data_IF_185739169281
#
_entry.id   IF_185739169281
#
_cell.length_a   1.000
_cell.length_b   1.000
_cell.length_c   1.000
_cell.angle_alpha   90.00
_cell.angle_beta   90.00
_cell.angle_gamma   90.00
#
_symmetry.space_group_name_H-M   'P 1'
#
loop_
_entity.id
_entity.type
_entity.pdbx_description
1 polymer ?
#
# COMPACT_ATOMS: atom_id res chain seq x y z
N UNK A 1 -29.21 52.18 25.32
CA UNK A 1 -28.25 51.32 24.41
C UNK A 1 -27.55 50.67 24.74
N UNK A 2 -27.93 49.35 25.53
CA UNK A 2 -26.91 48.51 26.56
C UNK A 2 -26.23 47.10 25.25
N UNK A 3 -25.49 47.26 24.97
CA UNK A 3 -24.60 46.05 24.34
C UNK A 3 -24.26 44.54 25.78
N UNK A 4 -24.94 43.73 25.22
CA UNK A 4 -25.00 42.43 26.12
C UNK A 4 -23.45 41.49 25.27
N UNK A 5 -23.01 41.34 26.35
CA UNK A 5 -21.73 40.75 26.28
C UNK A 5 -22.21 38.94 26.67
N UNK A 6 -22.51 38.40 25.43
CA UNK A 6 -22.73 37.13 26.27
C UNK A 6 -20.99 36.28 26.36
N UNK A 7 -20.15 35.90 27.70
CA UNK A 7 -19.12 35.24 28.27
C UNK A 7 -20.36 33.83 28.04
N UNK A 8 -19.22 33.17 26.94
CA UNK A 8 -19.40 31.63 26.99
C UNK A 8 -18.08 31.07 27.78
N UNK A 9 -18.56 30.85 28.83
CA UNK A 9 -17.94 29.66 29.71
C UNK A 9 -18.00 28.66 29.44
N UNK A 10 -16.56 27.85 29.10
CA UNK A 10 -16.43 26.76 28.34
C UNK A 10 -15.67 26.45 29.88
N UNK A 11 -16.52 24.92 31.03
CA UNK A 11 -16.33 24.37 31.91
C UNK A 11 -15.41 23.40 31.73
N UNK A 12 -14.16 23.29 31.53
CA UNK A 12 -13.63 21.82 31.50
C UNK A 12 -13.20 21.50 32.54
N UNK A 13 -14.65 19.82 32.83
CA UNK A 13 -14.43 19.50 33.63
C UNK A 13 -13.15 18.19 33.58
N UNK A 14 -11.81 18.68 34.46
CA UNK A 14 -10.97 17.47 34.80
C UNK A 14 -11.33 16.65 35.30
N UNK A 15 -11.79 15.66 35.03
CA UNK A 15 -11.97 14.08 35.95
C UNK A 15 -10.48 13.54 35.70
N UNK A 16 -9.87 13.57 36.90
CA UNK A 16 -8.27 12.78 36.92
C UNK A 16 -8.30 11.10 36.41
N UNK A 17 -7.69 10.96 35.69
CA UNK A 17 -7.47 9.24 35.65
C UNK A 17 -6.09 9.15 35.05
N UNK A 18 -4.92 8.92 36.15
CA UNK A 18 -3.65 8.91 35.80
C UNK A 18 -3.14 7.80 34.96
N UNK A 19 -3.67 8.17 33.31
CA UNK A 19 -3.06 7.14 32.26
C UNK A 19 -2.58 8.41 31.05
N UNK A 20 -1.47 8.58 30.59
CA UNK A 20 -0.80 9.46 29.33
C UNK A 20 -2.08 9.69 28.94
N UNK A 21 -2.70 10.56 27.96
CA UNK A 21 -3.81 10.24 26.61
C UNK A 21 -2.81 9.80 25.78
N UNK A 22 -2.76 8.68 24.57
CA UNK A 22 -1.74 8.83 23.26
C UNK A 22 -2.06 9.87 22.66
N UNK A 23 -1.76 10.72 22.06
CA UNK A 23 -1.10 11.64 21.16
C UNK A 23 -2.92 11.08 20.35
N UNK A 24 -2.92 10.41 19.91
CA UNK A 24 -3.69 10.02 18.67
C UNK A 24 -4.77 10.26 19.19
N UNK A 25 -5.45 10.08 20.42
CA UNK A 25 -7.00 10.35 20.79
C UNK A 25 -7.11 11.91 21.17
N UNK A 26 -6.22 12.74 21.29
CA UNK A 26 -6.54 14.16 21.30
C UNK A 26 -6.86 14.72 19.84
N UNK A 27 -6.47 14.36 18.45
CA UNK A 27 -6.76 14.55 17.12
C UNK A 27 -8.20 14.05 17.08
N UNK A 28 -8.72 12.86 17.37
CA UNK A 28 -9.69 12.18 17.39
C UNK A 28 -11.22 13.02 18.18
N UNK A 29 -10.94 13.00 19.12
CA UNK A 29 -11.63 13.73 19.78
C UNK A 29 -11.66 15.70 19.41
N UNK A 30 -10.74 16.21 19.18
CA UNK A 30 -11.31 17.10 18.33
C UNK A 30 -11.56 17.15 16.71
N UNK A 31 -11.53 16.60 16.68
CA UNK A 31 -12.63 16.02 15.33
C UNK A 31 -13.92 15.84 15.16
N UNK A 32 -14.63 15.63 16.79
CA UNK A 32 -15.62 15.02 16.89
C UNK A 32 -16.70 16.38 17.35
N UNK A 33 -16.03 17.27 18.03
CA UNK A 33 -16.45 18.17 18.43
C UNK A 33 -16.66 19.57 17.60
N UNK A 34 -16.05 19.70 16.60
CA UNK A 34 -15.66 20.50 15.57
C UNK A 34 -16.87 20.31 14.44
N UNK A 35 -17.24 19.29 14.43
CA UNK A 35 -18.13 19.04 13.06
C UNK A 35 -17.81 19.18 11.82
N UNK A 36 -18.58 18.17 10.64
CA UNK A 36 -17.74 17.94 9.40
C UNK A 36 -17.85 19.29 8.50
N UNK A 37 -18.81 19.91 9.14
CA UNK A 37 -18.95 21.68 8.43
C UNK A 37 -17.84 22.59 8.45
N UNK A 38 -17.28 22.39 9.92
CA UNK A 38 -16.56 23.58 10.04
C UNK A 38 -15.00 23.03 9.70
N UNK A 39 -14.68 21.94 10.36
CA UNK A 39 -13.12 21.22 9.55
C UNK A 39 -13.29 21.16 7.71
N UNK A 40 -14.28 20.68 6.82
CA UNK A 40 -14.52 20.78 5.74
C UNK A 40 -14.43 22.00 4.73
N UNK A 41 -14.39 22.83 5.53
CA UNK A 41 -14.64 24.97 5.48
C UNK A 41 -13.27 25.06 4.41
N UNK A 42 -13.36 25.40 3.25
CA UNK A 42 -11.75 25.79 2.55
C UNK A 42 -10.90 26.98 2.86
N UNK A 43 -11.76 27.68 3.70
CA UNK A 43 -11.11 29.09 4.53
C UNK A 43 -10.14 28.67 6.15
N UNK A 44 -10.36 27.53 6.35
CA UNK A 44 -9.79 26.95 7.50
C UNK A 44 -8.43 26.44 6.97
N UNK A 45 -7.89 26.89 6.11
CA UNK A 45 -6.53 26.10 5.54
C UNK A 45 -5.84 25.63 6.65
N UNK A 46 -5.16 26.42 7.79
CA UNK A 46 -4.14 25.98 8.28
C UNK A 46 -4.90 24.89 9.95
N UNK A 47 -6.15 25.06 10.10
CA UNK A 47 -6.48 24.37 11.21
C UNK A 47 -6.32 22.76 10.30
N UNK A 48 -7.11 23.09 9.09
CA UNK A 48 -6.77 21.57 8.21
C UNK A 48 -5.84 21.02 8.29
N UNK A 49 -4.42 22.05 7.82
CA UNK A 49 -3.32 21.40 7.75
C UNK A 49 -2.38 20.88 9.23
N UNK A 50 -2.77 21.49 10.11
CA UNK A 50 -2.59 21.30 11.58
C UNK A 50 -3.73 19.93 12.09
N UNK A 51 -4.62 19.09 11.20
CA UNK A 51 -4.91 18.23 11.44
C UNK A 51 -4.09 17.19 10.77
N UNK A 52 -3.71 17.40 9.99
CA UNK A 52 -3.14 16.60 9.09
C UNK A 52 -1.28 16.21 9.42
N UNK A 53 -0.95 17.34 9.49
CA UNK A 53 0.50 17.26 10.19
C UNK A 53 0.82 16.27 10.92
N UNK A 54 0.21 15.66 11.98
CA UNK A 54 0.41 14.79 13.24
C UNK A 54 0.37 13.20 12.17
N UNK A 55 -0.77 13.22 10.80
CA UNK A 55 -0.57 11.66 10.53
C UNK A 55 0.94 12.20 9.29
N UNK A 56 1.22 13.05 8.53
CA UNK A 56 2.38 13.37 7.80
C UNK A 56 3.45 13.17 8.46
N UNK A 57 4.05 13.56 9.77
CA UNK A 57 5.33 13.47 10.45
C UNK A 57 5.55 11.42 10.61
N UNK A 58 4.46 10.52 10.58
CA UNK A 58 4.66 9.09 10.15
C UNK A 58 4.95 8.43 8.76
N UNK A 59 4.75 9.78 7.55
CA UNK A 59 4.45 9.10 6.02
C UNK A 59 5.82 7.79 5.79
N UNK A 60 6.70 8.58 5.83
CA UNK A 60 7.63 7.69 5.94
C UNK A 60 8.28 6.19 6.41
N UNK A 61 7.48 6.60 7.62
CA UNK A 61 7.62 5.24 8.24
C UNK A 61 6.39 3.93 7.83
N UNK A 62 5.33 4.56 6.82
CA UNK A 62 4.18 3.93 6.55
C UNK A 62 5.08 3.26 5.20
N UNK A 63 5.51 4.31 4.43
CA UNK A 63 6.32 3.95 2.94
C UNK A 63 7.03 2.93 3.15
N UNK A 64 8.00 2.64 4.74
CA UNK A 64 9.37 1.71 4.15
C UNK A 64 8.72 0.72 4.79
N UNK A 65 7.75 0.32 5.51
CA UNK A 65 7.21 -0.63 5.78
C UNK A 65 6.26 -1.88 5.26
N UNK A 66 5.89 -1.10 4.08
CA UNK A 66 4.73 -1.82 2.82
C UNK A 66 5.60 -1.47 1.30
N UNK A 67 5.51 -2.84 0.66
CA UNK A 67 5.33 -2.80 -0.76
C UNK A 67 4.00 -1.80 -1.21
N UNK A 68 4.51 -0.73 -1.90
CA UNK A 68 3.73 0.23 -2.49
C UNK A 68 2.89 -0.27 -4.03
N UNK A 69 1.81 -0.50 -4.19
CA UNK A 69 1.18 -1.23 -5.40
C UNK A 69 1.48 -0.32 -6.69
N UNK A 70 2.11 -0.89 -7.69
CA UNK A 70 1.98 -0.52 -9.08
C UNK A 70 0.87 -0.89 -10.01
N UNK A 71 -0.28 -0.08 -9.86
CA UNK A 71 -1.53 -0.19 -10.96
C UNK A 71 -1.83 0.62 -12.20
N UNK A 72 -2.87 0.45 -13.12
CA UNK A 72 -2.61 1.45 -14.08
C UNK A 72 -3.75 2.12 -13.85
N UNK A 73 -4.56 2.07 -13.13
CA UNK A 73 -5.96 2.32 -12.03
C UNK A 73 -6.64 2.07 -11.23
N UNK A 74 -7.29 2.24 -10.34
CA UNK A 74 -7.62 1.54 -9.18
C UNK A 74 -8.93 0.33 -9.03
N UNK A 75 -9.02 0.18 -10.29
CA UNK A 75 -9.88 -0.94 -10.55
C UNK A 75 -9.14 -2.23 -11.43
N UNK A 76 -7.79 -1.69 -11.51
CA UNK A 76 -6.89 -3.11 -12.52
C UNK A 76 -6.04 -3.82 -11.03
N UNK A 77 -5.25 -4.73 -11.54
CA UNK A 77 -4.91 -5.30 -10.71
C UNK A 77 -3.67 -5.07 -10.45
N UNK A 78 -2.73 -5.57 -9.43
CA UNK A 78 -1.74 -4.92 -9.26
C UNK A 78 -0.91 -5.81 -10.00
N UNK A 79 0.10 -4.91 -10.83
CA UNK A 79 1.01 -5.66 -11.68
C UNK A 79 2.48 -5.32 -11.30
N UNK A 80 2.55 -5.09 -10.56
CA UNK A 80 3.89 -4.93 -9.73
C UNK A 80 4.01 -3.96 -8.08
N UNK A 81 5.11 -4.03 -7.56
CA UNK A 81 5.54 -3.54 -6.25
C UNK A 81 7.02 -2.36 -6.35
N UNK A 82 6.65 -2.01 -5.58
CA UNK A 82 7.62 -0.40 -5.04
C UNK A 82 7.83 -0.46 -3.89
N UNK A 83 9.48 -0.97 -3.36
CA UNK A 83 9.37 -0.98 -1.71
C UNK A 83 10.57 -0.36 -1.64
N UNK A 84 10.21 0.92 -0.52
CA UNK A 84 11.12 2.04 -0.04
C UNK A 84 12.52 1.94 0.56
N UNK A 85 13.68 1.58 0.25
CA UNK A 85 14.60 0.93 1.44
C UNK A 85 14.80 2.34 1.76
N UNK A 86 14.47 3.54 1.69
CA UNK A 86 15.29 4.71 2.76
C UNK A 86 13.86 5.71 2.27
N UNK A 87 13.52 6.67 3.34
CA UNK A 87 12.66 7.62 3.04
C UNK A 87 12.75 8.49 3.94
N UNK A 88 12.77 9.35 3.38
CA UNK A 88 12.53 11.03 4.79
C UNK A 88 12.01 12.00 3.94
N UNK A 89 10.64 12.92 5.25
CA UNK A 89 10.06 14.10 4.76
C UNK A 89 10.40 14.95 5.57
N UNK A 90 10.02 16.25 4.83
CA UNK A 90 10.17 17.63 5.32
C UNK A 90 8.47 17.99 5.37
N UNK A 91 8.28 18.40 6.50
CA UNK A 91 6.75 18.46 6.33
C UNK A 91 6.91 20.87 6.54
N UNK A 92 6.48 21.54 5.90
CA UNK A 92 6.33 22.82 5.03
C UNK A 92 5.18 23.36 5.53
N UNK A 93 5.00 24.01 6.21
CA UNK A 93 3.91 24.89 7.66
C UNK A 93 4.41 26.39 7.45
N UNK A 94 4.54 26.94 6.45
CA UNK A 94 4.34 28.56 6.30
C UNK A 94 3.05 28.98 5.64
N UNK A 95 3.16 30.01 5.99
CA UNK A 95 1.93 31.10 5.25
C UNK A 95 1.94 30.60 3.74
N UNK A 96 2.55 30.43 3.18
CA UNK A 96 2.31 30.28 1.79
C UNK A 96 2.03 28.58 1.24
N UNK A 97 2.63 28.11 1.89
CA UNK A 97 3.34 26.49 1.20
C UNK A 97 2.88 25.55 2.84
N UNK A 98 1.92 24.78 2.55
CA UNK A 98 1.56 23.60 3.05
C UNK A 98 1.81 22.71 2.39
N UNK A 99 2.59 22.00 2.62
CA UNK A 99 2.98 20.52 1.42
C UNK A 99 4.28 19.67 2.42
N UNK A 100 4.15 19.00 1.93
CA UNK A 100 5.54 17.59 2.73
C UNK A 100 6.04 17.72 0.94
N UNK A 101 7.12 17.45 1.65
CA UNK A 101 8.57 16.62 0.20
C UNK A 101 8.74 15.43 1.22
N UNK A 102 8.68 14.74 0.22
CA UNK A 102 9.31 13.37 0.55
C UNK A 102 10.32 12.95 -0.55
N UNK A 103 11.42 12.57 0.45
CA UNK A 103 12.93 12.21 -0.83
C UNK A 103 12.90 10.62 -0.46
N UNK A 104 12.88 9.46 -1.56
CA UNK A 104 12.74 8.77 -1.61
C UNK A 104 13.77 7.57 -2.56
N UNK A 105 14.51 6.06 -1.34
CA UNK A 105 14.93 5.37 -2.75
C UNK A 105 14.52 3.98 -2.44
N UNK A 106 14.41 3.16 -3.21
CA UNK A 106 14.23 1.92 -3.05
C UNK A 106 14.30 1.12 -4.90
N UNK A 107 13.54 -0.35 -4.64
CA UNK A 107 13.75 -1.36 -5.69
C UNK A 107 12.34 -1.75 -5.71
N UNK A 108 12.30 -2.54 -7.35
CA UNK A 108 10.93 -2.95 -7.16
C UNK A 108 10.84 -3.74 -8.20
N UNK A 109 9.25 -4.40 -8.82
CA UNK A 109 9.48 -4.73 -9.74
C UNK A 109 8.10 -4.58 -10.24
N UNK A 110 7.70 -4.67 -11.94
CA UNK A 110 6.74 -4.66 -12.77
C UNK A 110 6.50 -5.54 -13.78
N UNK A 111 5.11 -5.59 -14.15
CA UNK A 111 5.40 -6.58 -15.63
C UNK A 111 4.23 -6.00 -16.49
N UNK A 112 5.07 -5.98 -17.90
CA UNK A 112 4.37 -4.95 -19.20
C UNK A 112 4.42 -6.07 -19.89
N UNK A 113 3.25 -5.65 -20.89
CA UNK A 113 3.26 -6.88 -22.38
C UNK A 113 4.75 -6.69 -23.22
N UNK A 114 4.96 -5.72 -23.21
CA UNK A 114 6.62 -4.95 -23.96
C UNK A 114 7.71 -5.63 -23.19
N UNK A 115 8.09 -5.75 -22.31
CA UNK A 115 9.37 -6.23 -21.40
C UNK A 115 9.25 -7.56 -20.30
N UNK A 116 8.14 -8.25 -20.17
CA UNK A 116 7.35 -8.91 -19.05
C UNK A 116 7.80 -8.57 -17.97
N UNK A 117 8.53 -9.10 -16.86
CA UNK A 117 9.09 -8.21 -15.83
C UNK A 117 9.95 -7.63 -16.08
N UNK A 118 10.20 -6.45 -15.34
CA UNK A 118 11.40 -5.79 -15.09
C UNK A 118 11.67 -5.72 -13.40
N UNK A 119 12.96 -5.42 -13.09
CA UNK A 119 13.75 -5.60 -11.54
C UNK A 119 14.40 -4.43 -12.21
N UNK A 120 14.06 -3.16 -10.78
CA UNK A 120 14.24 -1.85 -10.88
C UNK A 120 14.98 -1.36 -9.31
N UNK A 121 15.64 -0.18 -9.52
CA UNK A 121 15.72 1.18 -8.51
C UNK A 121 14.90 2.38 -9.11
N UNK A 122 14.48 2.96 -7.92
CA UNK A 122 14.39 3.87 -8.26
C UNK A 122 14.59 4.69 -7.21
N UNK A 123 15.16 6.85 -7.33
CA UNK A 123 14.80 7.57 -6.29
C UNK A 123 14.37 8.93 -6.79
N UNK A 124 13.72 9.66 -6.01
CA UNK A 124 13.07 10.52 -6.06
C UNK A 124 12.59 11.49 -5.29
N UNK A 125 12.28 12.72 -5.58
CA UNK A 125 11.31 14.00 -4.74
C UNK A 125 10.79 14.49 -5.15
N UNK A 126 9.64 14.29 -4.32
CA UNK A 126 7.99 14.40 -4.99
C UNK A 126 7.79 15.41 -3.65
N UNK A 127 7.23 17.06 -4.18
CA UNK A 127 6.24 17.30 -3.11
C UNK A 127 4.71 17.65 -3.52
N UNK A 128 4.57 16.79 -1.82
CA UNK A 128 2.44 16.79 -2.08
C UNK A 128 1.59 18.35 -1.52
N UNK A 129 0.72 18.51 -1.48
CA UNK A 129 -0.23 19.16 -1.39
C UNK A 129 -1.46 18.48 -0.57
N UNK A 130 -1.12 18.13 0.43
CA UNK A 130 -1.69 17.28 1.24
C UNK A 130 -3.51 18.43 1.69
N UNK A 131 -3.80 17.94 1.39
CA UNK A 131 -5.79 18.21 1.77
C UNK A 131 -6.48 16.75 2.29
N UNK A 132 -7.96 17.22 2.97
CA UNK A 132 -8.84 16.15 3.59
C UNK A 132 -10.33 16.41 3.53
N UNK A 133 -11.15 15.69 3.25
CA UNK A 133 -12.55 15.92 3.09
C UNK A 133 -12.85 14.78 4.64
N UNK A 134 -13.41 15.62 5.58
CA UNK A 134 -14.12 14.58 6.76
C UNK A 134 -15.76 14.44 5.98
N UNK A 135 -15.92 12.91 5.82
CA UNK A 135 -17.47 12.45 5.87
C UNK A 135 -18.40 12.51 6.81
N UNK A 136 -19.73 12.51 6.46
CA UNK A 136 -20.80 12.37 7.87
C UNK A 136 -20.47 11.04 8.40
N UNK A 137 -19.79 10.23 8.10
CA UNK A 137 -20.33 8.81 8.89
C UNK A 137 -18.94 8.43 9.56
N UNK A 138 -17.62 9.93 9.66
CA UNK A 138 -16.74 10.06 10.19
C UNK A 138 -15.66 9.65 9.62
N UNK A 139 -15.52 9.19 8.22
CA UNK A 139 -14.34 8.74 7.50
C UNK A 139 -13.80 10.17 7.06
N UNK A 140 -12.56 9.63 7.04
CA UNK A 140 -11.49 10.69 6.43
C UNK A 140 -10.97 10.76 4.98
N UNK A 141 -11.12 11.53 4.25
CA UNK A 141 -10.37 11.18 3.07
C UNK A 141 -9.27 11.91 2.90
N UNK A 142 -8.00 11.42 2.80
CA UNK A 142 -6.42 12.34 3.05
C UNK A 142 -6.35 12.20 1.44
N UNK A 143 -6.07 13.59 1.13
CA UNK A 143 -5.51 13.58 -0.68
C UNK A 143 -3.96 13.99 -0.69
N UNK A 144 -3.31 13.25 -1.15
CA UNK A 144 -2.01 13.89 -1.68
C UNK A 144 -1.81 14.37 -3.23
N UNK A 145 -1.98 15.60 -3.68
CA UNK A 145 -1.81 15.87 -4.66
C UNK A 145 -0.24 16.22 -4.96
N UNK A 146 0.34 16.10 -6.09
CA UNK A 146 1.75 16.08 -6.34
C UNK A 146 1.33 17.46 -6.98
N UNK A 147 2.36 18.62 -6.15
CA UNK A 147 2.93 20.32 -7.21
C UNK A 147 4.10 19.80 -7.52
N UNK A 148 5.36 19.56 -7.33
CA UNK A 148 6.27 18.90 -8.18
C UNK A 148 6.96 17.36 -8.00
N UNK A 149 7.34 17.26 -8.48
CA UNK A 149 8.59 15.99 -8.68
C UNK A 149 9.49 16.61 -9.45
N UNK A 150 10.78 15.99 -8.43
CA UNK A 150 11.75 16.40 -8.99
C UNK A 150 12.83 15.33 -9.48
N UNK A 151 14.18 15.09 -10.02
CA UNK A 151 14.70 13.87 -10.19
C UNK A 151 13.95 12.41 -9.95
N UNK A 152 13.33 11.87 -10.90
CA UNK A 152 12.92 10.54 -10.64
C UNK A 152 14.20 9.99 -11.29
N UNK A 153 15.29 9.17 -10.56
CA UNK A 153 15.97 8.61 -11.02
C UNK A 153 15.28 7.07 -11.09
N UNK A 154 15.47 6.31 -12.24
CA UNK A 154 15.15 4.80 -12.47
C UNK A 154 16.41 4.17 -13.10
N UNK A 155 16.54 3.26 -12.79
CA UNK A 155 17.74 2.09 -13.50
C UNK A 155 16.99 0.68 -13.16
N UNK A 156 16.90 -0.13 -14.76
CA UNK A 156 17.54 -1.50 -14.64
C UNK A 156 17.99 -2.12 -14.33
N UNK A 157 17.79 -2.83 -13.46
CA UNK A 157 18.58 -4.21 -12.83
C UNK A 157 18.49 -5.47 -13.78
N UNK A 158 17.01 -5.89 -14.32
CA UNK A 158 16.99 -7.07 -14.81
C UNK A 158 16.09 -6.80 -15.86
N UNK A 159 16.02 -7.67 -17.13
CA UNK A 159 14.71 -7.48 -18.05
C UNK A 159 14.28 -8.98 -18.36
N UNK A 160 12.98 -9.79 -18.12
CA UNK A 160 12.70 -11.05 -18.04
C UNK A 160 12.75 -11.66 -19.30
N UNK A 161 11.94 -11.02 -20.31
CA UNK A 161 11.41 -11.61 -21.71
C UNK A 161 12.54 -11.68 -22.56
N UNK A 162 13.05 -12.70 -22.93
CA UNK A 162 14.04 -12.71 -23.67
C UNK A 162 14.19 -12.32 -25.25
N UNK A 163 12.42 -12.00 -26.12
CA UNK A 163 11.93 -11.22 -26.96
C UNK A 163 12.71 -9.89 -26.78
N UNK A 164 12.11 -9.08 -25.86
CA UNK A 164 12.61 -7.77 -25.58
C UNK A 164 13.93 -8.11 -25.28
N UNK A 165 14.82 -8.31 -25.13
CA UNK A 165 16.46 -8.53 -24.69
C UNK A 165 16.84 -8.04 -26.00
N UNK A 166 16.76 -9.03 -26.95
CA UNK A 166 16.87 -9.49 -28.50
C UNK A 166 16.21 -7.96 -29.47
N UNK A 167 14.49 -7.86 -29.28
CA UNK A 167 14.32 -6.93 -29.91
C UNK A 167 14.41 -5.49 -29.85
N UNK A 168 14.37 -5.29 -28.37
CA UNK A 168 14.56 -3.57 -28.02
C UNK A 168 16.03 -2.89 -28.68
N UNK A 169 16.74 -3.43 -28.62
CA UNK A 169 17.77 -3.21 -29.88
C UNK A 169 17.80 -2.76 -30.83
N UNK A 170 16.65 -3.44 -31.33
CA UNK A 170 15.98 -3.15 -32.87
C UNK A 170 15.35 -2.11 -33.08
N UNK A 171 14.38 -2.01 -31.98
CA UNK A 171 12.91 -1.30 -31.92
C UNK A 171 13.37 0.68 -31.11
N UNK A 172 15.03 0.60 -31.19
CA UNK A 172 15.51 1.39 -30.01
C UNK A 172 14.50 1.62 -28.55
N UNK A 173 14.18 0.87 -27.99
CA UNK A 173 12.95 1.06 -26.44
C UNK A 173 13.91 0.89 -25.56
N UNK A 174 14.62 1.75 -24.83
CA UNK A 174 15.40 1.74 -23.60
C UNK A 174 14.28 1.90 -22.85
N UNK A 175 14.60 0.29 -21.44
CA UNK A 175 13.54 -0.02 -20.75
C UNK A 175 13.74 0.94 -19.45
N UNK A 176 14.93 1.90 -19.43
CA UNK A 176 14.99 2.50 -18.71
C UNK A 176 13.44 3.84 -18.55
N UNK A 177 13.48 4.26 -19.82
CA UNK A 177 12.85 5.39 -20.24
C UNK A 177 11.27 4.79 -19.96
N UNK A 178 10.99 3.39 -20.42
CA UNK A 178 9.54 2.81 -20.34
C UNK A 178 9.41 2.77 -18.28
N UNK A 179 10.16 2.59 -17.81
CA UNK A 179 10.23 2.51 -16.42
C UNK A 179 9.61 3.56 -15.68
N UNK A 180 10.54 4.48 -15.86
CA UNK A 180 10.50 6.03 -15.58
C UNK A 180 9.54 6.30 -15.62
N UNK A 181 8.92 6.26 -16.86
CA UNK A 181 7.39 6.86 -17.61
C UNK A 181 6.02 6.19 -16.49
N UNK A 182 6.36 4.98 -16.05
CA UNK A 182 5.38 4.54 -15.29
C UNK A 182 5.86 4.61 -13.71
N UNK A 183 6.51 5.06 -13.34
CA UNK A 183 6.75 5.36 -11.92
C UNK A 183 6.53 6.76 -12.00
N UNK A 184 6.62 7.95 -12.78
CA UNK A 184 6.53 9.24 -13.25
C UNK A 184 5.10 9.47 -13.53
N UNK A 185 4.01 9.01 -14.02
CA UNK A 185 2.86 8.21 -14.35
C UNK A 185 2.02 7.95 -12.58
N UNK A 186 2.59 7.12 -12.24
CA UNK A 186 2.12 6.89 -10.55
C UNK A 186 2.54 8.15 -9.35
N UNK A 187 3.71 8.76 -9.63
CA UNK A 187 3.44 9.48 -8.44
C UNK A 187 2.77 11.29 -9.30
N UNK A 188 2.48 11.04 -10.24
CA UNK A 188 1.58 12.34 -11.28
C UNK A 188 0.04 11.92 -10.83
N UNK A 189 -0.18 10.88 -10.83
CA UNK A 189 -1.40 10.49 -10.36
C UNK A 189 -2.10 10.89 -8.68
N UNK A 190 -0.67 11.10 -7.70
CA UNK A 190 -1.00 11.48 -6.84
C UNK A 190 -1.72 10.16 -5.76
N UNK A 191 -2.34 10.07 -4.73
CA UNK A 191 -2.90 8.96 -3.98
C UNK A 191 -3.77 9.35 -2.89
N UNK A 192 -4.62 8.68 -2.42
CA UNK A 192 -5.98 9.26 -1.21
C UNK A 192 -5.59 8.08 -0.62
N UNK A 193 -5.70 8.38 1.09
CA UNK A 193 -6.06 7.71 2.20
C UNK A 193 -7.01 8.05 2.83
N UNK A 194 -7.90 6.55 3.04
CA UNK A 194 -9.15 6.59 3.27
C UNK A 194 -8.97 5.92 4.90
N UNK A 195 -8.98 7.07 5.93
CA UNK A 195 -9.65 6.62 7.38
C UNK A 195 -11.05 6.07 7.74
N UNK A 196 -11.72 5.17 7.61
CA UNK A 196 -12.92 4.61 7.96
C UNK A 196 -13.53 4.82 9.70
N UNK A 197 -12.45 4.44 10.51
CA UNK A 197 -12.83 4.68 12.15
C UNK A 197 -11.66 4.35 12.83
N UNK A 198 -12.28 4.71 14.28
CA UNK A 198 -11.25 4.82 15.57
C UNK A 198 -10.29 3.39 15.15
N UNK A 199 -11.15 2.59 14.79
CA UNK A 199 -9.87 1.34 14.55
C UNK A 199 -8.76 1.41 14.07
N UNK A 200 -8.58 2.23 13.10
CA UNK A 200 -7.22 2.58 12.10
C UNK A 200 -7.42 1.54 11.34
N UNK A 201 -9.07 1.04 10.56
CA UNK A 201 -8.84 0.85 9.46
C UNK A 201 -8.44 1.64 8.23
N UNK A 202 -7.92 1.84 7.63
CA UNK A 202 -7.10 2.42 5.96
C UNK A 202 -7.26 1.99 4.74
N UNK A 203 -7.60 2.66 3.85
CA UNK A 203 -7.64 2.33 2.59
C UNK A 203 -6.90 2.94 1.96
N UNK A 204 -5.82 2.81 0.85
CA UNK A 204 -4.96 2.96 0.33
C UNK A 204 -5.65 3.08 -1.38
N UNK A 205 -5.53 4.01 -2.05
CA UNK A 205 -5.96 4.02 -3.48
C UNK A 205 -4.79 4.96 -3.87
N UNK A 206 -4.51 5.20 -5.44
CA UNK A 206 -4.00 5.56 -6.47
C UNK A 206 -4.92 6.82 -7.01
N UNK A 207 -4.24 7.80 -7.29
CA UNK A 207 -5.07 9.16 -7.90
C UNK A 207 -6.50 9.95 -6.67
N UNK A 208 -7.32 10.43 -7.28
CA UNK A 208 -8.70 10.96 -6.63
C UNK A 208 -9.21 10.29 -6.53
N UNK A 209 -10.07 9.38 -5.08
CA UNK A 209 -11.48 9.30 -4.80
C UNK A 209 -12.04 10.37 -4.07
N UNK A 210 -13.24 10.55 -4.82
CA UNK A 210 -14.17 11.24 -3.75
C UNK A 210 -14.49 11.42 -2.95
N UNK A 211 -14.86 11.96 -2.07
CA UNK A 211 -15.42 11.82 -0.79
C UNK A 211 -16.84 10.99 -0.87
N UNK A 212 -17.01 9.87 0.04
CA UNK A 212 -18.27 9.11 -0.09
C UNK A 212 -18.01 7.65 -1.37
N UNK A 213 -16.89 7.88 -2.04
CA UNK A 213 -16.39 6.42 -2.93
C UNK A 213 -15.35 6.00 -1.95
N UNK A 214 -15.39 4.51 -2.51
CA UNK A 214 -14.86 3.44 -2.08
C UNK A 214 -13.56 2.51 -2.98
N UNK A 215 -12.18 3.07 -2.90
CA UNK A 215 -11.54 2.03 -4.03
C UNK A 215 -12.45 0.38 -4.17
N UNK A 216 -11.68 0.23 -5.24
CA UNK A 216 -11.97 -1.39 -5.72
C UNK A 216 -11.95 -2.54 -4.38
N UNK A 217 -12.47 -3.42 -4.14
CA UNK A 217 -12.43 -3.84 -2.88
C UNK A 217 -13.01 -5.98 -3.43
N UNK A 218 -12.19 -6.65 -3.70
CA UNK A 218 -12.87 -7.48 -4.42
C UNK A 218 -13.25 -8.68 -3.67
N UNK A 219 -13.43 -8.54 -2.25
CA UNK A 219 -14.21 -8.93 -1.01
C UNK A 219 -14.66 -8.01 0.04
N UNK A 220 -15.91 -8.50 0.30
CA UNK A 220 -16.84 -7.65 1.27
C UNK A 220 -16.56 -8.83 2.34
N UNK A 221 -15.95 -8.47 3.29
CA UNK A 221 -15.42 -8.60 5.17
C UNK A 221 -15.82 -8.28 5.88
N UNK A 222 -16.63 -9.00 7.05
CA UNK A 222 -16.69 -8.42 8.34
C UNK A 222 -15.19 -8.16 9.48
N UNK A 223 -15.36 -6.78 9.67
CA UNK A 223 -14.46 -6.03 10.42
C UNK A 223 -14.89 -5.82 11.91
N UNK A 224 -15.91 -6.61 12.40
CA UNK A 224 -16.21 -5.97 13.59
C UNK A 224 -14.90 -6.26 14.91
N UNK A 225 -14.13 -7.49 14.78
CA UNK A 225 -13.20 -7.80 15.86
C UNK A 225 -11.67 -8.24 14.88
N UNK A 226 -11.60 -8.00 13.69
CA UNK A 226 -10.53 -7.69 13.13
C UNK A 226 -10.24 -6.23 12.28
N UNK A 227 -9.33 -6.29 11.82
CA UNK A 227 -8.52 -5.28 10.98
C UNK A 227 -8.43 -5.59 9.74
N UNK A 228 -8.60 -4.55 9.20
CA UNK A 228 -8.29 -5.11 7.46
C UNK A 228 -7.21 -4.59 7.00
N UNK A 229 -6.20 -5.14 6.85
CA UNK A 229 -4.71 -4.78 6.24
C UNK A 229 -4.54 -4.27 4.99
N UNK A 230 -5.81 -5.24 4.13
CA UNK A 230 -4.83 -5.38 2.60
C UNK A 230 -6.24 -6.12 1.78
N UNK A 231 -6.96 -5.40 0.82
CA UNK A 231 -7.82 -6.24 0.05
C UNK A 231 -7.93 -6.06 -1.12
N UNK A 232 -7.25 -6.08 -1.89
CA UNK A 232 -6.76 -5.98 -3.42
C UNK A 232 -6.79 -7.09 -4.58
N UNK A 233 -6.53 -6.95 -5.88
CA UNK A 233 -6.29 -7.74 -6.83
C UNK A 233 -4.55 -7.59 -7.43
N UNK A 234 -4.16 -8.95 -7.15
CA UNK A 234 -2.70 -9.04 -7.87
C UNK A 234 -2.78 -10.00 -8.75
N UNK A 235 -2.26 -9.23 -10.02
CA UNK A 235 -1.76 -10.32 -11.13
C UNK A 235 -0.19 -10.71 -11.29
N UNK A 236 -0.52 -12.12 -11.16
CA UNK A 236 1.51 -12.76 -11.73
C UNK A 236 0.92 -13.97 -12.22
N UNK A 237 2.02 -13.22 -13.39
CA UNK A 237 2.28 -13.91 -14.49
C UNK A 237 3.12 -15.77 -14.29
N UNK A 238 3.27 -16.25 -15.58
CA UNK A 238 3.94 -17.94 -15.23
C UNK A 238 5.29 -17.46 -14.81
N UNK A 239 5.21 -17.83 -13.52
CA UNK A 239 7.32 -17.66 -13.66
C UNK A 239 7.36 -16.68 -12.56
N UNK A 240 6.71 -16.08 -12.15
CA UNK A 240 6.70 -14.72 -11.21
C UNK A 240 6.05 -14.97 -10.21
N UNK A 241 6.50 -13.92 -9.47
CA UNK A 241 6.08 -13.27 -7.64
C UNK A 241 5.28 -12.73 -7.47
N UNK A 242 4.44 -12.43 -6.67
CA UNK A 242 4.49 -11.12 -5.52
C UNK A 242 4.36 -10.80 -4.38
N UNK A 243 4.69 -9.91 -3.97
CA UNK A 243 5.47 -9.90 -2.13
C UNK A 243 4.47 -9.28 -1.62
N UNK A 244 3.38 -9.30 -1.31
CA UNK A 244 2.14 -8.44 -0.33
C UNK A 244 2.24 -8.19 0.90
N UNK A 245 2.48 -7.05 1.11
CA UNK A 245 2.57 -6.80 2.83
C UNK A 245 3.47 -5.60 3.52
N UNK A 246 4.21 -5.84 3.92
CA UNK A 246 4.48 -5.71 5.18
C UNK A 246 3.42 -5.66 6.22
N UNK A 247 2.90 -7.04 6.43
CA UNK A 247 1.89 -7.12 7.81
C UNK A 247 2.31 -7.28 8.86
N UNK A 248 1.64 -6.34 9.96
CA UNK A 248 2.62 -5.95 11.43
C UNK A 248 1.27 -6.91 12.16
N UNK A 249 1.95 -7.99 13.20
CA UNK A 249 1.57 -8.18 14.12
C UNK A 249 2.06 -7.47 15.47
N UNK A 250 1.28 -6.91 16.20
CA UNK A 250 2.08 -6.16 16.95
C UNK A 250 1.53 -6.52 18.74
N UNK A 251 1.20 -7.92 18.70
CA UNK A 251 0.79 -8.61 19.62
C UNK A 251 0.93 -10.09 19.89
N UNK A 252 1.79 -10.96 20.82
CA UNK A 252 1.50 -12.22 20.50
C UNK A 252 0.20 -13.10 20.70
N UNK A 253 -0.70 -12.76 21.23
CA UNK A 253 -2.61 -12.93 20.89
C UNK A 253 -2.75 -12.69 19.82
N UNK A 254 -2.31 -12.06 19.08
CA UNK A 254 -2.44 -11.88 17.16
C UNK A 254 -2.65 -12.81 16.51
N UNK A 255 -3.35 -12.94 15.35
CA UNK A 255 -2.91 -13.94 14.13
C UNK A 255 -3.50 -13.02 12.89
N UNK A 256 -2.77 -13.99 11.82
CA UNK A 256 -3.66 -13.50 10.15
C UNK A 256 -4.71 -14.00 9.77
N UNK A 257 -5.36 -13.62 9.58
CA UNK A 257 -6.48 -13.88 8.61
C UNK A 257 -6.56 -14.08 7.30
N UNK A 258 -6.16 -14.74 6.31
CA UNK A 258 -5.72 -14.70 4.86
C UNK A 258 -7.50 -15.31 4.17
N UNK A 259 -7.81 -14.58 3.44
CA UNK A 259 -8.76 -15.08 2.25
C UNK A 259 -8.22 -15.00 0.64
N UNK A 260 -8.09 -15.74 0.35
CA UNK A 260 -8.24 -15.21 -1.67
C UNK A 260 -8.75 -16.21 -2.23
N UNK A 261 -8.63 -15.96 -3.62
CA UNK A 261 -9.67 -16.57 -4.86
C UNK A 261 -8.69 -16.21 -6.42
N UNK A 262 -8.75 -17.57 -6.79
CA UNK A 262 -7.81 -17.14 -8.15
C UNK A 262 -8.72 -17.33 -9.23
N UNK A 263 -8.04 -17.26 -10.57
CA UNK A 263 -9.05 -17.37 -11.91
C UNK A 263 -7.53 -16.80 -12.90
N UNK A 264 -8.16 -17.51 -14.12
CA UNK A 264 -6.81 -17.27 -15.26
C UNK A 264 -5.90 -18.37 -14.72
N UNK A 265 -5.84 -19.36 -13.98
CA UNK A 265 -4.70 -20.30 -13.95
C UNK A 265 -5.26 -21.40 -12.81
N UNK A 266 -4.86 -22.54 -12.95
CA UNK A 266 -5.24 -23.58 -12.57
C UNK A 266 -4.99 -23.45 -10.91
N UNK A 267 -3.45 -23.29 -10.54
CA UNK A 267 -3.35 -23.09 -9.10
C UNK A 267 -1.91 -22.05 -9.11
N UNK A 268 -1.79 -21.50 -7.94
CA UNK A 268 -0.81 -20.83 -7.44
C UNK A 268 -0.45 -21.35 -6.36
N UNK A 269 0.88 -21.06 -5.49
CA UNK A 269 1.54 -21.24 -4.26
C UNK A 269 1.22 -19.85 -3.33
N UNK A 270 0.77 -19.98 -2.40
CA UNK A 270 0.92 -19.09 -0.44
C UNK A 270 1.81 -19.49 -0.04
N UNK A 271 2.44 -18.63 0.17
CA UNK A 271 3.61 -18.67 1.02
C UNK A 271 3.50 -17.14 1.96
N UNK A 272 3.39 -17.74 3.56
CA UNK A 272 3.65 -16.63 4.50
C UNK A 272 5.12 -16.23 5.06
N UNK A 273 5.93 -15.85 4.61
CA UNK A 273 7.67 -15.53 5.25
C UNK A 273 7.69 -14.06 6.13
N UNK A 274 8.30 -14.17 7.21
CA UNK A 274 9.27 -13.05 8.01
C UNK A 274 9.81 -12.47 6.66
N UNK A 275 9.62 -10.89 7.27
CA UNK A 275 9.68 -9.96 6.45
C UNK A 275 11.49 -9.85 6.09
N UNK A 276 12.12 -10.38 6.91
CA UNK A 276 13.40 -10.19 6.76
C UNK A 276 14.28 -11.38 5.75
N UNK A 277 13.01 -12.33 5.30
CA UNK A 277 13.09 -13.62 4.43
C UNK A 277 12.41 -12.91 3.39
N UNK A 278 11.61 -12.28 3.08
CA UNK A 278 10.76 -11.87 2.18
C UNK A 278 11.37 -10.57 0.95
N UNK A 279 12.00 -9.48 2.24
CA UNK A 279 13.19 -8.63 1.60
C UNK A 279 14.76 -9.17 0.94
N UNK A 280 15.20 -10.46 1.70
CA UNK A 280 16.28 -10.85 0.53
C UNK A 280 15.22 -11.91 -0.79
N UNK A 281 14.18 -12.16 -0.59
CA UNK A 281 13.97 -12.73 -1.84
C UNK A 281 13.30 -11.86 -2.82
N UNK A 282 13.16 -10.99 -2.38
CA UNK A 282 12.91 -9.55 -2.87
C UNK A 282 14.06 -9.16 -3.87
N UNK A 283 15.09 -8.66 -3.20
CA UNK A 283 16.34 -8.00 -3.40
C UNK A 283 16.71 -9.20 -4.31
N UNK A 284 16.84 -10.63 -4.41
CA UNK A 284 17.16 -11.67 -5.41
C UNK A 284 16.24 -11.24 -6.63
N UNK A 285 15.09 -11.34 -6.25
CA UNK A 285 13.87 -11.51 -7.36
C UNK A 285 13.84 -10.04 -8.50
N UNK A 286 14.52 -8.88 -8.07
CA UNK A 286 14.61 -7.62 -8.85
C UNK A 286 16.19 -7.94 -9.49
N UNK A 287 16.82 -8.23 -9.02
CA UNK A 287 18.11 -8.30 -10.04
C UNK A 287 18.28 -9.74 -10.91
N UNK A 288 17.71 -11.11 -10.92
CA UNK A 288 17.19 -12.26 -11.23
C UNK A 288 15.96 -12.57 -11.80
N UNK A 289 16.17 -13.28 -13.54
CA UNK A 289 15.08 -13.78 -13.95
C UNK A 289 14.24 -14.91 -13.23
N UNK A 290 13.50 -15.32 -13.70
CA UNK A 290 12.63 -16.62 -12.32
C UNK A 290 11.81 -16.04 -11.09
N UNK A 291 11.73 -17.09 -10.27
CA UNK A 291 11.00 -16.81 -8.95
C UNK A 291 12.14 -17.19 -7.78
N UNK A 292 12.31 -16.36 -7.12
CA UNK A 292 13.60 -16.08 -5.89
C UNK A 292 13.18 -17.35 -4.88
N UNK A 293 13.82 -18.40 -4.98
CA UNK A 293 14.09 -19.24 -4.04
C UNK A 293 13.91 -18.91 -2.61
N UNK A 294 12.81 -19.98 -2.02
CA UNK A 294 12.65 -19.76 -0.22
C UNK A 294 14.21 -19.96 0.62
N UNK A 295 14.66 -19.24 1.40
CA UNK A 295 15.91 -19.01 1.85
C UNK A 295 16.12 -20.50 2.96
N UNK A 296 14.36 -20.31 3.21
CA UNK A 296 14.09 -21.03 4.56
C UNK A 296 12.79 -21.92 4.81
N UNK A 297 11.96 -22.48 5.72
CA UNK A 297 10.69 -22.96 5.57
C UNK A 297 10.09 -22.02 5.88
N UNK A 298 8.79 -21.50 4.72
CA UNK A 298 8.08 -20.54 5.63
C UNK A 298 7.10 -20.79 6.73
N UNK A 299 6.23 -19.81 7.27
CA UNK A 299 5.04 -20.42 7.87
C UNK A 299 3.79 -20.83 7.51
N UNK A 300 3.45 -20.56 6.06
CA UNK A 300 2.64 -20.99 5.58
C UNK A 300 3.06 -21.17 3.95
N UNK A 301 2.65 -22.61 3.71
CA UNK A 301 2.61 -22.94 2.25
C UNK A 301 1.89 -24.09 1.93
N UNK A 302 0.84 -23.38 0.87
CA UNK A 302 -0.30 -23.84 0.18
C UNK A 302 -0.23 -23.72 -0.84
N UNK A 303 -0.89 -24.36 -1.72
CA UNK A 303 -1.91 -24.22 -3.26
C UNK A 303 -3.31 -23.64 -2.95
N UNK A 304 -3.49 -22.47 -3.89
CA UNK A 304 -4.57 -22.28 -4.50
C UNK A 304 -5.35 -22.59 -5.28
N UNK A 305 -6.46 -23.39 -5.47
CA UNK A 305 -6.98 -23.45 -6.76
C UNK A 305 -8.21 -22.74 -7.28
N UNK A 306 -7.76 -22.77 -8.42
CA UNK A 306 -8.92 -22.62 -9.42
C UNK A 306 -10.94 -22.75 -8.68
N UNK A 307 -11.58 -21.29 -9.05
CA UNK A 307 -12.86 -21.79 -8.71
C UNK A 307 -13.06 -22.17 -6.91
N UNK A 308 -12.43 -22.09 -6.16
CA UNK A 308 -12.66 -22.08 -4.44
C UNK A 308 -11.82 -20.56 -4.16
N UNK A 309 -12.57 -20.75 -2.69
CA UNK A 309 -12.40 -19.43 -1.80
C UNK A 309 -11.45 -19.98 -0.87
N UNK A 310 -10.19 -19.50 -1.41
CA UNK A 310 -9.62 -20.42 0.12
C UNK A 310 -9.35 -19.23 1.50
N UNK A 311 -9.15 -20.35 2.27
CA UNK A 311 -9.17 -19.87 3.45
C UNK A 311 -8.05 -19.75 4.95
N UNK A 312 -7.59 -19.23 5.23
CA UNK A 312 -6.22 -19.54 6.18
C UNK A 312 -6.50 -18.77 7.60
N UNK A 313 -6.50 -19.49 8.54
CA UNK A 313 -6.02 -18.56 10.07
C UNK A 313 -4.53 -18.97 10.18
N UNK A 314 -3.66 -18.08 10.13
CA UNK A 314 -2.31 -18.48 10.41
C UNK A 314 -1.65 -17.31 12.17
N UNK A 315 -1.46 -18.64 13.03
CA UNK A 315 -0.84 -17.94 14.45
C UNK A 315 0.80 -17.38 13.56
N UNK A 316 1.01 -16.63 14.20
CA UNK A 316 2.29 -16.24 14.24
C UNK A 316 2.88 -14.93 15.24
N UNK A 317 4.13 -15.61 15.57
CA UNK A 317 4.34 -14.48 16.72
C UNK A 317 4.49 -13.45 16.00
N UNK A 318 5.01 -11.81 16.82
CA UNK A 318 5.23 -10.66 16.70
C UNK A 318 5.71 -10.10 16.08
N UNK A 319 5.54 -9.79 14.80
CA UNK A 319 6.50 -9.66 13.63
C UNK A 319 5.79 -8.66 12.72
N UNK A 320 6.46 -8.91 11.28
CA UNK A 320 5.92 -8.28 10.26
C UNK A 320 6.17 -9.31 8.75
N UNK A 321 5.75 -9.45 8.49
CA UNK A 321 5.13 -10.71 7.50
C UNK A 321 4.68 -10.31 5.43
N UNK A 322 5.28 -10.77 5.19
CA UNK A 322 5.13 -10.93 3.69
C UNK A 322 3.74 -12.34 3.60
N UNK A 323 2.76 -12.02 2.39
CA UNK A 323 2.04 -13.21 1.84
C UNK A 323 2.88 -12.96 0.11
N UNK A 324 3.37 -13.91 0.20
CA UNK A 324 3.99 -14.53 -1.48
C UNK A 324 3.00 -15.31 -2.02
N UNK A 325 2.63 -14.60 -3.31
CA UNK A 325 2.14 -15.33 -4.72
C UNK A 325 3.13 -15.84 -5.18
N UNK A 326 2.91 -17.14 -5.81
CA UNK A 326 4.14 -17.87 -6.74
C UNK A 326 3.23 -18.55 -7.54
N UNK A 327 3.22 -18.20 -8.87
CA UNK A 327 2.89 -18.80 -10.21
C UNK A 327 4.38 -19.29 -11.30
N UNK A 328 5.05 -19.98 -10.45
CA UNK A 328 6.39 -20.15 -10.96
C UNK A 328 6.14 -21.95 -10.84
N UNK A 329 6.92 -22.79 -11.51
CA UNK A 329 7.49 -23.92 -10.87
C UNK A 329 8.65 -24.16 -10.63
N UNK A 330 9.24 -23.32 -9.79
CA UNK A 330 10.73 -22.84 -9.34
C UNK A 330 10.58 -23.18 -7.73
N UNK A 331 9.16 -23.11 -7.16
CA UNK A 331 8.72 -22.77 -5.96
C UNK A 331 7.96 -23.30 -5.51
N UNK A 332 7.60 -24.06 -4.28
CA UNK A 332 6.06 -24.46 -3.92
C UNK A 332 5.64 -25.85 -4.83
N UNK A 333 4.15 -25.56 -4.50
CA UNK A 333 3.62 -27.14 -4.91
C UNK A 333 3.03 -27.68 -6.25
N UNK A 334 2.38 -26.06 -6.62
CA UNK A 334 1.93 -25.99 -7.93
C UNK A 334 2.93 -25.98 -9.01
N UNK A 335 2.76 -26.33 -10.06
CA UNK A 335 3.69 -26.18 -11.38
C UNK A 335 2.64 -25.39 -12.26
N UNK A 336 2.82 -24.26 -12.20
CA UNK A 336 2.03 -23.79 -13.54
C UNK A 336 2.76 -24.94 -14.67
N UNK A 337 1.47 -25.35 -15.67
CA UNK A 337 1.63 -25.63 -16.94
C UNK A 337 2.00 -24.46 -17.91
N UNK A 338 3.32 -24.15 -17.96
CA UNK A 338 4.02 -23.23 -18.82
C UNK A 338 4.18 -23.85 -20.36
N UNK A 339 3.08 -23.53 -21.06
CA UNK A 339 3.03 -23.96 -22.36
C UNK A 339 4.08 -22.65 -23.04
N UNK A 340 4.73 -22.80 -24.18
CA UNK A 340 5.38 -22.06 -24.91
C UNK A 340 4.81 -21.26 -25.29
N UNK A 341 4.68 -20.05 -25.49
CA UNK A 341 3.73 -18.69 -25.30
C UNK A 341 2.70 -18.14 -24.60
N UNK A 342 2.39 -18.99 -23.21
CA UNK A 342 1.44 -18.77 -22.54
C UNK A 342 2.13 -17.96 -21.78
N UNK A 343 1.33 -16.36 -22.09
CA UNK A 343 1.15 -15.38 -21.16
C UNK A 343 -0.05 -15.06 -19.82
N UNK A 344 -0.67 -16.15 -19.38
CA UNK A 344 -1.83 -15.94 -18.69
C UNK A 344 -1.24 -15.81 -17.48
N UNK A 345 -1.80 -14.43 -16.97
CA UNK A 345 -1.69 -14.23 -15.56
C UNK A 345 -2.62 -15.11 -14.57
N UNK A 346 -2.32 -15.91 -13.38
CA UNK A 346 -3.55 -15.79 -12.02
C UNK A 346 -3.62 -14.31 -11.74
N UNK A 347 -4.58 -14.23 -11.60
CA UNK A 347 -5.66 -13.19 -11.12
C UNK A 347 -6.43 -13.65 -9.85
N UNK A 348 -5.32 -12.91 -8.78
CA UNK A 348 -5.27 -13.62 -7.13
C UNK A 348 -6.13 -12.11 -6.87
N UNK A 349 -7.23 -12.29 -6.00
CA UNK A 349 -8.47 -11.79 -5.29
C UNK A 349 -7.79 -11.65 -3.68
N UNK A 350 -7.83 -11.07 -3.27
CA UNK A 350 -7.02 -11.50 -1.82
C UNK A 350 -7.34 -10.77 -0.70
N UNK A 351 -7.41 -11.10 0.95
CA UNK A 351 -7.71 -9.94 1.97
C UNK A 351 -6.83 -10.94 2.79
N UNK A 352 -6.24 -9.73 3.49
CA UNK A 352 -5.47 -9.92 5.05
C UNK A 352 -6.23 -9.06 5.96
N UNK A 353 -6.47 -9.87 6.96
CA UNK A 353 -6.87 -9.11 8.26
C UNK A 353 -5.92 -9.71 9.44
N UNK A 354 -5.74 -8.52 10.21
CA UNK A 354 -5.39 -9.12 11.74
C UNK A 354 -6.76 -9.30 12.80
N UNK A 355 -6.34 -10.05 13.80
CA UNK A 355 -7.11 -10.16 14.33
C UNK A 355 -6.88 -11.00 15.70
N UNK A 356 -7.25 -11.00 17.20
CA UNK A 356 -7.39 -12.21 17.74
C UNK A 356 -7.46 -13.59 17.67
N UNK A 357 -6.82 -13.93 18.53
CA UNK A 357 -6.50 -16.07 17.80
C UNK A 357 -7.90 -16.14 18.66
N UNK A 358 -8.20 -17.29 18.16
CA UNK A 358 -9.30 -17.90 18.97
C UNK A 358 -9.26 -18.59 19.78
#
# INVERSE_FOLDING_TARGET
MRRARLFILLSIALLGTSGCPKKETLGAASMSVLGPGVINNPKNKSLRFDILKFGLERFCFEMTRRGAPLKLSDDQPVAGRFFADTCSQTVLDDEHRKSIIVQYTGKGYGWTNVTGRIGFTAAGLVEYAPDFQLHDNGSMYIYFRPRKIDSTQFTTLMVESGVARGGMGLLNVNPDQIGRQIVDGQLQRGFTVIRYNDKGETDFALGYVPKGRRPFKPFVVDSADKVTLSNERTEVHTGQMDFIGGFELTDGDQALYLTASIDGAAGVDAFLVPKFLGDQMIERYVKTAGAAGLPQPPLLDEALAQGQVWKRFVPAPKGVYYLVIDNSNQVGRTAPQAQVGDDRAAKVDYVVQSGERP
#
